data_IF_916436741212
#
_entry.id   IF_916436741212
#
_cell.length_a   1.000
_cell.length_b   1.000
_cell.length_c   1.000
_cell.angle_alpha   90.00
_cell.angle_beta   90.00
_cell.angle_gamma   90.00
#
_symmetry.space_group_name_H-M   'P 1'
#
loop_
_entity.id
_entity.type
_entity.pdbx_description
1 polymer ?
#
# COMPACT_ATOMS: atom_id res chain seq x y z
N UNK A 1 -1.36 8.13 26.79
CA UNK A 1 -2.20 7.01 26.83
C UNK A 1 -1.91 5.95 25.53
N UNK A 2 -2.10 4.69 26.03
CA UNK A 2 -1.85 3.34 25.24
C UNK A 2 -2.92 3.35 23.73
N UNK A 3 -2.63 3.22 22.77
CA UNK A 3 -3.20 3.55 21.52
C UNK A 3 -4.33 1.91 21.65
N UNK A 4 -5.15 2.24 21.12
CA UNK A 4 -6.25 1.24 20.37
C UNK A 4 -5.92 0.79 19.70
N UNK A 5 -6.42 -0.88 19.72
CA UNK A 5 -6.33 -1.78 19.06
C UNK A 5 -6.09 -1.71 17.18
N UNK A 6 -7.61 -1.11 17.08
CA UNK A 6 -7.67 -0.06 15.61
C UNK A 6 -6.67 0.53 15.37
N UNK A 7 -6.18 1.43 16.15
CA UNK A 7 -4.92 2.59 15.73
C UNK A 7 -3.98 1.52 15.39
N UNK A 8 -3.33 0.70 16.41
CA UNK A 8 -2.38 -0.03 16.38
C UNK A 8 -2.44 -0.55 14.88
N UNK A 9 -3.35 -1.52 14.52
CA UNK A 9 -3.36 -2.18 13.10
C UNK A 9 -3.12 -1.37 12.22
N UNK A 10 -3.68 0.03 12.17
CA UNK A 10 -3.50 0.81 10.68
C UNK A 10 -2.13 1.73 10.69
N UNK A 11 -0.85 1.04 11.79
CA UNK A 11 0.09 1.81 11.66
C UNK A 11 0.75 1.24 10.50
N UNK A 12 2.22 1.34 10.29
CA UNK A 12 2.76 0.86 9.12
C UNK A 12 4.38 0.95 10.18
N UNK A 13 4.50 -0.42 10.44
CA UNK A 13 5.96 -0.25 11.06
C UNK A 13 7.12 -0.59 10.11
N UNK A 14 8.54 -0.10 11.06
CA UNK A 14 9.74 0.25 9.93
C UNK A 14 10.13 -1.39 8.96
N UNK A 15 9.87 -2.53 9.56
CA UNK A 15 9.85 -3.70 9.02
C UNK A 15 8.48 -3.85 8.06
N UNK A 16 7.63 -3.34 7.95
CA UNK A 16 6.60 -3.84 7.06
C UNK A 16 7.38 -2.56 5.79
N UNK A 17 7.99 -1.53 6.36
CA UNK A 17 8.23 -0.72 4.91
C UNK A 17 9.35 -1.01 4.34
N UNK A 18 10.26 -1.67 5.07
CA UNK A 18 11.46 -2.19 4.29
C UNK A 18 11.19 -3.33 3.37
N UNK A 19 9.99 -4.73 3.82
CA UNK A 19 9.47 -5.51 3.13
C UNK A 19 8.16 -5.11 2.28
N UNK A 20 7.89 -3.99 1.69
CA UNK A 20 7.35 -3.49 0.83
C UNK A 20 8.57 -2.87 0.06
N UNK A 21 9.42 -2.58 0.32
CA UNK A 21 10.40 -1.59 -0.67
C UNK A 21 11.31 -2.37 -1.10
N UNK A 22 11.96 -3.63 -0.80
CA UNK A 22 12.05 -5.09 -1.06
C UNK A 22 11.37 -5.81 -2.24
N UNK A 23 9.93 -6.08 -1.86
CA UNK A 23 8.81 -6.39 -2.98
C UNK A 23 9.18 -5.58 -4.12
N UNK A 24 8.73 -4.36 -3.93
CA UNK A 24 8.97 -3.84 -5.18
C UNK A 24 10.32 -3.34 -5.88
N UNK A 25 11.41 -3.84 -4.62
CA UNK A 25 12.79 -3.81 -5.76
C UNK A 25 13.00 -2.34 -5.68
N UNK A 26 12.74 -1.36 -4.62
CA UNK A 26 13.07 -0.15 -4.56
C UNK A 26 12.09 0.80 -6.04
N UNK A 27 11.01 0.37 -6.17
CA UNK A 27 10.55 1.14 -7.91
C UNK A 27 9.32 1.01 -6.93
N UNK A 28 8.43 2.42 -7.19
CA UNK A 28 6.94 2.57 -7.44
C UNK A 28 6.10 1.80 -8.14
N UNK A 29 4.78 1.64 -8.11
CA UNK A 29 4.17 0.79 -9.27
C UNK A 29 4.12 1.39 -10.80
N UNK A 30 4.36 2.42 -10.53
CA UNK A 30 4.81 3.21 -11.98
C UNK A 30 6.02 2.97 -12.57
N UNK A 31 6.98 2.52 -11.80
CA UNK A 31 8.43 1.97 -12.43
C UNK A 31 9.23 2.60 -11.77
N UNK A 32 8.78 3.87 -11.52
CA UNK A 32 9.91 5.37 -11.00
C UNK A 32 10.77 4.92 -9.74
N UNK A 33 11.93 5.27 -9.67
CA UNK A 33 13.20 4.81 -8.90
C UNK A 33 12.41 5.46 -7.41
N UNK A 34 12.61 4.73 -6.27
CA UNK A 34 12.07 5.15 -5.09
C UNK A 34 13.73 5.77 -4.31
N UNK A 35 13.13 6.74 -3.58
CA UNK A 35 14.58 7.14 -2.59
C UNK A 35 13.86 7.81 -1.07
N UNK A 36 14.53 7.88 -0.23
CA UNK A 36 14.06 8.24 0.94
C UNK A 36 13.48 9.58 0.49
N UNK A 37 13.38 10.35 0.13
CA UNK A 37 13.33 11.50 -0.15
C UNK A 37 11.78 11.96 -1.03
N UNK A 38 11.66 10.91 -1.98
CA UNK A 38 10.65 10.96 -2.78
C UNK A 38 9.15 9.65 -2.14
N UNK A 39 9.68 8.96 -1.32
CA UNK A 39 8.75 8.02 -1.29
C UNK A 39 7.84 7.82 0.16
N UNK A 40 6.39 7.42 -0.31
CA UNK A 40 5.49 7.36 0.93
C UNK A 40 4.71 6.16 0.41
N UNK A 41 4.34 5.33 1.67
CA UNK A 41 3.47 4.66 1.87
C UNK A 41 2.27 4.47 2.05
N UNK A 42 1.07 3.88 0.80
CA UNK A 42 -0.21 3.98 1.13
C UNK A 42 -0.98 2.87 1.19
N UNK A 43 -2.22 3.26 1.86
CA UNK A 43 -2.67 2.13 2.40
C UNK A 43 -3.59 1.95 0.92
N UNK A 44 -3.68 0.72 0.50
CA UNK A 44 -4.51 0.14 -0.77
C UNK A 44 -5.79 0.50 -0.65
N UNK A 45 -6.85 -0.03 1.26
CA UNK A 45 -7.53 0.27 1.47
C UNK A 45 -6.98 0.89 2.45
N UNK A 46 -7.94 1.87 2.26
CA UNK A 46 -8.02 3.51 3.29
C UNK A 46 -7.67 3.45 5.03
N UNK A 47 -6.85 4.10 5.22
CA UNK A 47 -7.29 4.08 6.69
C UNK A 47 -8.48 4.70 7.06
N UNK A 48 -9.09 5.60 6.19
CA UNK A 48 -10.64 5.87 6.53
C UNK A 48 -11.06 5.13 6.90
N UNK A 49 -11.13 3.57 6.03
CA UNK A 49 -12.16 2.48 5.86
C UNK A 49 -11.78 1.61 6.56
N UNK A 50 -11.09 2.06 7.71
CA UNK A 50 -10.28 0.59 8.26
C UNK A 50 -9.17 -0.54 7.93
N UNK A 51 -8.31 0.56 7.15
CA UNK A 51 -7.24 -0.51 6.27
C UNK A 51 -5.75 -0.84 7.31
N UNK A 52 -5.54 -1.46 6.91
CA UNK A 52 -4.57 -1.96 8.05
C UNK A 52 -3.07 -1.97 7.34
N UNK A 53 -2.13 -1.35 8.47
CA UNK A 53 -0.84 -1.20 8.21
C UNK A 53 -0.09 -2.63 7.44
N UNK A 54 -0.24 -3.78 7.46
CA UNK A 54 0.05 -4.66 7.13
C UNK A 54 0.54 -4.81 6.01
N UNK A 55 1.72 -5.24 5.59
CA UNK A 55 2.33 -5.39 3.98
C UNK A 55 1.63 -5.88 2.78
N UNK A 56 0.53 -6.38 3.06
CA UNK A 56 -0.25 -6.96 2.31
C UNK A 56 -1.11 -6.18 1.72
N UNK A 57 -1.68 -4.85 2.16
CA UNK A 57 -2.16 -4.09 2.37
C UNK A 57 -1.60 -2.31 2.05
N UNK A 58 -0.41 -2.65 1.52
CA UNK A 58 0.95 -1.43 1.68
C UNK A 58 1.95 -1.57 0.13
N UNK A 59 1.84 -0.48 -0.28
CA UNK A 59 2.53 -0.11 -1.37
C UNK A 59 3.17 1.19 -1.30
N UNK A 60 4.24 0.81 -1.89
CA UNK A 60 5.25 2.64 -2.38
C UNK A 60 4.84 2.95 -3.38
N UNK A 61 5.18 4.37 -3.46
CA UNK A 61 4.73 5.20 -4.46
C UNK A 61 5.03 6.62 -3.92
N UNK A 62 5.63 7.22 -5.33
CA UNK A 62 5.96 8.74 -5.20
C UNK A 62 5.39 9.57 -4.27
N UNK A 63 5.50 10.79 -4.06
CA UNK A 63 5.20 11.81 -3.20
C UNK A 63 4.14 12.21 -4.24
N UNK A 64 4.35 12.46 -4.99
CA UNK A 64 3.77 13.04 -6.76
C UNK A 64 2.55 12.26 -6.92
N UNK A 65 2.73 10.80 -6.93
CA UNK A 65 1.69 10.14 -7.40
C UNK A 65 1.17 9.81 -5.81
N UNK A 66 1.17 9.99 -5.18
CA UNK A 66 0.19 10.06 -4.00
C UNK A 66 -0.81 11.20 -3.62
N UNK A 67 -0.26 11.86 -4.10
CA UNK A 67 -0.68 13.57 -4.12
C UNK A 67 -1.87 13.25 -5.30
N UNK A 68 -1.74 13.19 -6.40
CA UNK A 68 -2.13 12.68 -7.76
C UNK A 68 -3.53 12.28 -7.62
N UNK A 69 -3.08 10.79 -6.56
CA UNK A 69 -3.96 9.74 -6.98
C UNK A 69 -5.26 10.21 -6.03
N UNK A 70 -5.09 11.01 -4.61
CA UNK A 70 -5.92 11.37 -3.74
C UNK A 70 -6.51 12.32 -4.44
N UNK A 71 -6.19 13.53 -5.20
CA UNK A 71 -7.00 14.75 -5.93
C UNK A 71 -7.71 14.46 -7.29
N UNK A 72 -7.37 12.77 -7.05
CA UNK A 72 -8.01 12.33 -8.52
C UNK A 72 -7.38 12.85 -9.72
N UNK A 73 -6.36 13.07 -9.81
CA UNK A 73 -5.76 13.70 -10.77
C UNK A 73 -4.59 12.17 -11.66
N UNK A 74 -4.81 12.89 -12.87
CA UNK A 74 -3.38 11.49 -13.46
C UNK A 74 -2.46 11.87 -13.24
N UNK A 75 -1.98 10.29 -13.30
CA UNK A 75 -0.50 10.25 -12.43
C UNK A 75 0.50 10.15 -13.86
N UNK A 76 1.56 11.40 -13.33
CA UNK A 76 2.46 11.38 -14.69
C UNK A 76 3.80 10.96 -13.97
N UNK A 77 4.63 10.38 -15.19
CA UNK A 77 6.24 10.04 -15.06
C UNK A 77 6.82 10.66 -16.36
N UNK A 78 7.67 11.75 -15.80
CA UNK A 78 8.82 12.30 -16.32
C UNK A 78 7.71 13.47 -17.14
N UNK A 79 6.85 13.90 -16.09
CA UNK A 79 5.87 15.53 -16.35
C UNK A 79 4.95 14.62 -17.87
N UNK A 80 4.74 13.60 -17.83
CA UNK A 80 3.65 13.26 -18.88
C UNK A 80 2.86 11.86 -18.63
N UNK A 81 1.03 12.26 -19.07
CA UNK A 81 0.33 11.29 -18.72
C UNK A 81 0.68 10.00 -18.75
N UNK A 82 1.02 8.91 -17.56
CA UNK A 82 0.94 7.34 -17.71
C UNK A 82 -0.60 7.16 -17.58
N UNK A 83 -1.03 7.43 -16.55
CA UNK A 83 -2.17 6.17 -16.13
C UNK A 83 -3.56 7.61 -15.98
N UNK A 84 -4.55 7.27 -15.73
CA UNK A 84 -5.50 7.98 -15.12
C UNK A 84 -5.40 7.44 -13.44
N UNK A 85 -6.16 8.26 -12.39
CA UNK A 85 -5.74 7.76 -11.35
C UNK A 85 -6.93 6.18 -10.75
N UNK A 86 -7.51 6.49 -11.54
CA UNK A 86 -8.35 5.03 -11.55
C UNK A 86 -7.85 3.74 -12.32
N UNK A 87 -6.92 3.92 -12.96
CA UNK A 87 -5.81 2.53 -13.63
C UNK A 87 -5.03 3.04 -12.65
N UNK A 88 -4.51 3.69 -12.12
CA UNK A 88 -3.44 3.47 -10.70
C UNK A 88 -3.70 2.49 -9.93
N UNK A 89 -4.90 3.08 -9.31
CA UNK A 89 -5.80 2.11 -8.25
C UNK A 89 -5.92 0.98 -8.35
N UNK A 90 -6.16 0.78 -9.67
CA UNK A 90 -6.02 -0.83 -10.21
C UNK A 90 -4.92 -1.62 -10.34
N UNK A 91 -3.96 -0.94 -10.65
CA UNK A 91 -2.43 -1.42 -10.90
C UNK A 91 -2.28 -1.55 -9.38
N UNK A 92 -2.22 -0.84 -8.50
CA UNK A 92 -1.92 -0.84 -6.91
C UNK A 92 -2.83 -2.38 -6.37
N UNK A 93 -3.62 -2.26 -6.48
CA UNK A 93 -4.07 -3.86 -6.35
C UNK A 93 -3.81 -5.37 -7.18
N UNK A 94 -3.79 -4.86 -8.74
CA UNK A 94 -3.23 -6.05 -9.08
C UNK A 94 -1.95 -6.83 -8.77
N UNK A 95 -1.00 -5.20 -8.74
CA UNK A 95 0.25 -5.57 -7.40
C UNK A 95 0.61 -6.65 -6.59
N UNK A 96 -0.32 -5.68 -5.27
CA UNK A 96 -0.86 -6.93 -4.20
C UNK A 96 -1.79 -8.55 -4.63
N UNK A 97 -2.32 -8.52 -5.51
CA UNK A 97 -2.73 -9.67 -5.67
C UNK A 97 -1.69 -10.82 -6.47
N UNK A 98 -0.21 -10.31 -7.23
CA UNK A 98 0.32 -10.92 -7.58
C UNK A 98 1.05 -11.32 -6.57
N UNK A 99 1.19 -10.70 -5.30
CA UNK A 99 2.19 -11.00 -4.56
C UNK A 99 2.06 -11.78 -3.55
N UNK A 100 0.51 -11.68 -3.44
CA UNK A 100 -0.23 -12.23 -1.92
C UNK A 100 -1.30 -13.34 -2.35
N UNK A 101 -0.62 -15.03 -2.16
CA UNK A 101 -1.76 -15.48 -2.22
C UNK A 101 -3.45 -15.61 -1.29
N UNK A 102 -4.23 -15.23 -2.73
CA UNK A 102 -5.83 -15.77 -1.43
C UNK A 102 -6.31 -14.02 -1.11
N UNK A 103 -5.23 -12.77 -2.15
CA UNK A 103 -5.48 -11.36 -1.76
C UNK A 103 -6.61 -10.64 -1.81
N UNK A 104 -7.31 -10.32 -0.72
CA UNK A 104 -8.89 -9.92 -0.64
C UNK A 104 -9.12 -8.68 0.31
N UNK A 105 -10.03 -7.59 -0.29
CA UNK A 105 -9.84 -6.58 0.23
C UNK A 105 -10.50 -6.30 1.64
N UNK A 106 -11.13 -7.32 1.63
CA UNK A 106 -11.58 -7.89 3.65
C UNK A 106 -10.94 -8.08 4.01
N UNK A 107 -9.94 -9.10 3.74
CA UNK A 107 -8.65 -8.99 5.02
C UNK A 107 -7.59 -8.06 4.55
N UNK A 108 -7.87 -7.23 4.23
CA UNK A 108 -6.62 -5.86 4.53
C UNK A 108 -7.45 -4.66 5.07
N UNK A 109 -8.90 -4.90 5.94
CA UNK A 109 -9.40 -4.29 6.86
C UNK A 109 -9.34 -4.64 8.02
N UNK A 110 -9.80 -4.01 9.17
CA UNK A 110 -9.37 -4.29 10.47
C UNK A 110 -10.75 -4.92 11.15
N UNK A 111 -10.15 -5.97 12.03
CA UNK A 111 -11.09 -7.03 12.54
C UNK A 111 -10.96 -7.05 13.60
N UNK A 112 -12.23 -6.79 14.70
CA UNK A 112 -12.00 -6.47 15.99
C UNK A 112 -11.48 -7.86 16.62
N UNK A 113 -12.17 -8.84 16.36
CA UNK A 113 -11.66 -10.38 17.12
C UNK A 113 -10.69 -11.27 16.48
N UNK A 114 -9.67 -10.46 15.36
CA UNK A 114 -8.28 -10.95 14.85
C UNK A 114 -7.12 -10.91 15.30
N UNK A 115 -6.50 -11.63 15.49
CA UNK A 115 -4.95 -11.42 16.48
C UNK A 115 -4.28 -11.36 15.13
N UNK A 116 -2.92 -10.80 15.27
CA UNK A 116 -1.88 -10.65 14.32
C UNK A 116 -1.89 -11.98 13.26
N UNK A 117 -1.92 -13.62 13.71
CA UNK A 117 -1.77 -14.45 12.83
C UNK A 117 -3.14 -14.52 11.92
N UNK A 118 -4.09 -14.02 12.25
CA UNK A 118 -5.06 -14.06 11.25
C UNK A 118 -5.17 -12.94 10.08
N UNK A 119 -4.19 -12.69 10.42
CA UNK A 119 -4.07 -11.12 9.33
C UNK A 119 -3.15 -11.30 8.04
N UNK A 120 -2.32 -12.67 8.68
CA UNK A 120 -1.51 -13.52 7.65
C UNK A 120 -1.60 -13.74 5.93
N UNK A 121 -1.36 -13.32 5.53
CA UNK A 121 -1.05 -13.67 4.02
C UNK A 121 -0.22 -14.16 3.50
N UNK A 122 0.41 -15.20 2.55
CA UNK A 122 1.33 -15.90 2.50
C UNK A 122 1.95 -14.86 0.85
N UNK A 123 3.17 -14.13 1.29
CA UNK A 123 3.97 -13.56 -0.07
C UNK A 123 4.60 -14.89 -0.97
N UNK A 124 3.91 -14.71 -1.75
CA UNK A 124 4.58 -15.79 -3.32
C UNK A 124 6.05 -15.24 -3.76
N UNK A 125 7.07 -15.93 -4.30
CA UNK A 125 8.09 -15.27 -4.26
C UNK A 125 8.71 -15.64 -5.82
#
# INVERSE_FOLDING_TARGET
MAKSKLTKAKEISKETKERVLERQRYKSISGVALTPYNTEFHHVIFRSESGVGYEFNIVAITSEEHRAFHDHQNILVNGRKRYTYIEFGILMKNHLKLHYSGWEESKCRFHKYWDEEDYKMTRME
#
